data_IF_190975259331
#
_entry.id   IF_190975259331
#
_cell.length_a   1.000
_cell.length_b   1.000
_cell.length_c   1.000
_cell.angle_alpha   90.00
_cell.angle_beta   90.00
_cell.angle_gamma   90.00
#
_symmetry.space_group_name_H-M   'P 1'
#
loop_
_entity.id
_entity.type
_entity.pdbx_description
1 polymer ?
#
# COMPACT_ATOMS: atom_id res chain seq x y z
N UNK A 1 -0.84 -18.99 -12.67
CA UNK A 1 0.30 -18.93 -13.90
C UNK A 1 1.66 -18.50 -12.94
N UNK A 2 2.60 -18.26 -13.99
CA UNK A 2 3.99 -18.29 -13.16
C UNK A 2 4.16 -17.09 -12.20
N UNK A 3 3.19 -15.85 -12.57
CA UNK A 3 3.28 -14.80 -11.85
C UNK A 3 2.26 -14.62 -11.16
N UNK A 4 0.95 -15.63 -10.99
CA UNK A 4 -0.09 -14.80 -9.92
C UNK A 4 0.56 -14.40 -8.85
N UNK A 5 1.48 -15.14 -8.01
CA UNK A 5 1.89 -14.61 -6.92
C UNK A 5 2.17 -12.58 -6.75
N UNK A 6 3.02 -12.72 -7.72
CA UNK A 6 3.59 -11.45 -8.05
C UNK A 6 2.72 -10.06 -8.46
N UNK A 7 1.47 -10.87 -9.43
CA UNK A 7 -0.02 -9.95 -9.57
C UNK A 7 -0.71 -9.38 -8.57
N UNK A 8 -0.72 -10.81 -7.37
CA UNK A 8 -1.41 -10.87 -6.09
C UNK A 8 -0.62 -9.21 -4.89
N UNK A 9 0.41 -9.73 -5.22
CA UNK A 9 1.92 -8.67 -4.13
C UNK A 9 1.60 -7.28 -4.78
N UNK A 10 0.94 -7.03 -6.07
CA UNK A 10 1.05 -5.94 -6.30
C UNK A 10 -0.12 -4.82 -6.29
N UNK A 11 -1.50 -5.85 -6.35
CA UNK A 11 -2.69 -5.50 -5.92
C UNK A 11 -3.18 -5.22 -4.47
N UNK A 12 -2.32 -6.40 -3.50
CA UNK A 12 -2.41 -5.63 -2.20
C UNK A 12 -1.15 -4.47 -2.02
N UNK A 13 -0.54 -4.39 -2.58
CA UNK A 13 0.34 -2.47 -2.30
C UNK A 13 -0.19 -1.76 -2.83
N UNK A 14 -1.36 -1.99 -3.89
CA UNK A 14 -1.77 -0.92 -4.63
C UNK A 14 -2.95 -0.10 -3.51
N UNK A 15 -4.07 -1.32 -2.70
CA UNK A 15 -4.94 -1.12 -2.06
C UNK A 15 -4.04 -0.43 -1.13
N UNK A 16 -3.52 -1.06 -0.27
CA UNK A 16 -2.27 -0.21 1.26
C UNK A 16 -1.91 1.11 0.78
N UNK A 17 -1.66 1.34 -0.32
CA UNK A 17 -1.29 2.65 -0.55
C UNK A 17 -2.73 3.87 -0.73
N UNK A 18 -3.64 3.47 -1.79
CA UNK A 18 -4.61 3.94 -1.35
C UNK A 18 -5.44 3.80 -0.06
N UNK A 19 -5.62 2.93 1.05
CA UNK A 19 -5.63 3.09 2.42
C UNK A 19 -4.55 4.07 3.16
N UNK A 20 -3.44 4.33 2.56
CA UNK A 20 -2.64 4.99 3.84
C UNK A 20 -2.52 6.57 3.28
N UNK A 21 -2.73 6.75 2.17
CA UNK A 21 -3.11 8.02 1.07
C UNK A 21 -4.44 8.59 2.17
N UNK A 22 -5.31 7.73 1.67
CA UNK A 22 -6.78 8.44 2.64
C UNK A 22 -6.38 9.21 3.95
N UNK A 23 -5.78 7.89 4.80
CA UNK A 23 -5.58 8.07 6.07
C UNK A 23 -4.88 9.43 6.23
N UNK A 24 -3.80 9.62 5.20
CA UNK A 24 -2.79 11.15 5.45
C UNK A 24 -3.71 12.12 5.22
N UNK A 25 -4.06 12.28 3.97
CA UNK A 25 -5.05 13.22 3.58
C UNK A 25 -6.39 13.57 4.39
N UNK A 26 -7.19 12.53 5.10
CA UNK A 26 -8.02 12.43 5.82
C UNK A 26 -8.34 12.37 7.50
N UNK A 27 -6.94 11.93 8.06
CA UNK A 27 -7.09 11.36 9.55
C UNK A 27 -7.33 12.75 10.33
N UNK A 28 -7.69 12.57 11.79
CA UNK A 28 -8.04 10.68 11.92
C UNK A 28 -9.40 10.24 11.25
N UNK A 29 -9.07 9.05 11.05
CA UNK A 29 -10.26 7.94 10.19
C UNK A 29 -10.76 7.07 10.10
N UNK A 30 -11.73 6.66 10.66
CA UNK A 30 -12.19 4.75 11.01
C UNK A 30 -12.74 4.39 10.06
N UNK A 31 -12.37 2.74 10.24
CA UNK A 31 -12.51 1.52 9.30
C UNK A 31 -13.47 1.75 8.57
N UNK A 32 -14.72 2.42 8.92
CA UNK A 32 -15.82 2.15 8.04
C UNK A 32 -15.84 3.45 7.00
N UNK A 33 -15.58 4.65 7.34
CA UNK A 33 -15.62 5.74 6.86
C UNK A 33 -14.57 5.36 5.44
N UNK A 34 -13.57 5.04 6.13
CA UNK A 34 -12.28 4.59 5.00
C UNK A 34 -12.78 3.53 4.21
N UNK A 35 -13.87 2.77 4.52
CA UNK A 35 -14.27 1.52 3.88
C UNK A 35 -15.30 2.48 2.63
N UNK A 36 -15.82 3.17 2.87
CA UNK A 36 -16.48 3.94 2.11
C UNK A 36 -16.13 5.30 1.12
N UNK A 37 -15.01 5.65 1.72
CA UNK A 37 -14.20 6.76 0.78
C UNK A 37 -13.46 6.11 -0.21
N UNK A 38 -13.08 4.68 -0.10
CA UNK A 38 -12.36 4.09 -0.85
C UNK A 38 -13.00 2.77 -1.72
N UNK A 39 -14.14 3.01 -1.51
CA UNK A 39 -15.17 1.88 -2.05
C UNK A 39 -14.74 0.54 -1.68
N UNK A 40 -14.18 0.58 -0.72
CA UNK A 40 -13.57 -0.86 -0.45
C UNK A 40 -14.07 -2.05 0.11
N UNK A 41 -14.34 -3.17 0.34
CA UNK A 41 -15.23 -4.17 1.71
C UNK A 41 -14.21 -4.29 3.33
N UNK A 42 -15.02 -3.72 4.00
CA UNK A 42 -14.32 -3.21 5.50
C UNK A 42 -13.05 -4.75 5.93
N UNK A 43 -13.44 -5.61 5.60
CA UNK A 43 -12.46 -6.79 5.72
C UNK A 43 -10.84 -6.49 4.85
N UNK A 44 -10.83 -5.92 3.45
CA UNK A 44 -9.88 -5.55 3.29
C UNK A 44 -9.18 -4.22 3.60
N UNK A 45 -9.69 -3.34 3.93
CA UNK A 45 -9.53 -2.31 4.51
C UNK A 45 -8.88 -2.38 5.71
N UNK A 46 -9.46 -3.23 6.75
CA UNK A 46 -8.94 -4.13 7.93
C UNK A 46 -7.25 -4.78 7.86
N UNK A 47 -7.30 -5.39 6.63
CA UNK A 47 -5.90 -6.17 6.56
C UNK A 47 -5.14 -5.25 5.96
N UNK A 48 -5.57 -3.98 5.35
CA UNK A 48 -4.47 -3.10 5.09
C UNK A 48 -4.13 -1.77 6.06
N UNK A 49 -5.00 -1.53 7.02
CA UNK A 49 -4.79 -0.79 8.12
C UNK A 49 -3.60 -1.86 8.92
N UNK A 50 -4.34 -2.95 9.04
CA UNK A 50 -2.78 -3.77 10.11
C UNK A 50 -1.79 -3.70 9.55
N UNK A 51 -0.82 -3.91 8.29
CA UNK A 51 -0.43 -4.20 7.74
C UNK A 51 0.64 -2.64 7.58
N UNK A 52 -0.39 -1.52 7.39
CA UNK A 52 0.09 -0.27 7.27
C UNK A 52 0.79 0.24 9.04
N UNK A 53 0.08 -0.13 10.10
CA UNK A 53 0.27 0.14 10.93
C UNK A 53 1.58 -1.14 11.70
N UNK A 54 1.93 -2.20 11.21
CA UNK A 54 3.23 -2.71 11.35
C UNK A 54 4.41 -2.24 10.40
N UNK A 55 4.29 -1.40 9.88
CA UNK A 55 5.43 -0.84 9.23
C UNK A 55 5.79 0.65 9.58
N UNK A 56 4.70 1.36 10.95
CA UNK A 56 4.59 2.22 11.15
C UNK A 56 4.37 3.20 10.77
N UNK A 57 3.25 3.24 9.17
CA UNK A 57 3.06 4.46 8.47
C UNK A 57 1.68 4.74 8.76
N UNK A 58 1.21 3.99 10.21
CA UNK A 58 -0.04 4.19 10.85
C UNK A 58 -0.28 4.11 11.98
N UNK A 59 -0.86 4.66 12.72
CA UNK A 59 -0.56 4.91 14.65
C UNK A 59 -2.66 4.73 14.56
N UNK A 60 -3.45 3.94 15.69
CA UNK A 60 -4.50 4.02 16.18
C UNK A 60 -4.69 5.29 17.02
N UNK A 61 -5.66 6.19 16.84
CA UNK A 61 -6.67 6.74 17.77
C UNK A 61 -7.80 6.81 18.23
N UNK A 62 -8.02 7.53 18.71
CA UNK A 62 -9.80 7.30 19.74
C UNK A 62 -10.65 7.87 18.65
N UNK A 63 -9.94 8.66 17.38
CA UNK A 63 -11.09 8.76 16.18
C UNK A 63 -10.74 8.13 14.78
N UNK A 64 -9.86 7.09 15.22
CA UNK A 64 -9.58 6.22 13.66
C UNK A 64 -7.62 6.18 13.72
N UNK A 65 -7.50 5.74 12.90
CA UNK A 65 -6.52 6.13 12.19
C UNK A 65 -5.92 6.84 12.04
N UNK A 66 -4.27 7.60 11.82
CA UNK A 66 -3.84 8.77 11.47
C UNK A 66 -2.31 8.30 10.81
N UNK A 67 -1.54 9.29 10.31
CA UNK A 67 -0.53 9.36 9.86
C UNK A 67 0.16 8.52 10.67
N UNK A 68 1.53 7.42 10.78
CA UNK A 68 2.48 7.40 11.88
C UNK A 68 3.42 7.84 11.58
N UNK A 69 4.84 7.86 12.12
CA UNK A 69 6.08 8.45 12.43
C UNK A 69 6.89 8.30 10.92
N UNK A 70 6.88 6.45 10.30
CA UNK A 70 7.27 6.12 9.12
C UNK A 70 7.26 6.61 7.82
N UNK A 71 6.06 7.33 7.74
CA UNK A 71 5.51 8.35 6.45
C UNK A 71 6.60 9.01 5.74
N UNK A 72 7.16 10.02 6.44
CA UNK A 72 7.90 10.72 5.59
C UNK A 72 9.12 9.96 5.11
N UNK A 73 9.28 9.49 5.53
CA UNK A 73 10.65 8.46 5.35
C UNK A 73 10.21 7.54 4.31
N UNK A 74 9.17 6.71 4.31
CA UNK A 74 8.63 5.85 3.15
C UNK A 74 8.05 6.85 1.95
N UNK A 75 7.96 7.96 2.23
CA UNK A 75 7.25 8.73 0.70
C UNK A 75 9.00 9.07 0.18
N UNK A 76 10.17 9.56 0.94
CA UNK A 76 11.38 9.86 0.03
C UNK A 76 12.04 8.74 -0.37
N UNK A 77 11.94 7.85 0.06
CA UNK A 77 12.57 6.78 -0.28
C UNK A 77 11.19 5.70 -1.67
N UNK A 78 10.10 6.22 -1.48
CA UNK A 78 8.77 5.26 -2.85
C UNK A 78 9.29 5.56 -3.95
N UNK A 79 9.94 6.92 -4.62
CA UNK A 79 10.09 6.77 -6.08
C UNK A 79 11.46 5.88 -6.50
N UNK A 80 12.35 5.93 -5.32
CA UNK A 80 13.32 5.07 -5.56
C UNK A 80 13.25 3.56 -5.61
N UNK A 81 12.14 2.97 -4.73
CA UNK A 81 11.91 1.66 -4.76
C UNK A 81 11.00 1.08 -5.97
N UNK A 82 9.95 2.39 -6.39
CA UNK A 82 9.16 2.13 -7.44
C UNK A 82 10.11 1.87 -8.69
N UNK A 83 11.02 2.98 -8.98
CA UNK A 83 12.45 2.72 -10.29
C UNK A 83 12.68 1.19 -9.97
N UNK A 84 13.09 0.68 -8.70
CA UNK A 84 13.89 -0.65 -8.65
C UNK A 84 13.29 -2.05 -9.25
N UNK A 85 11.78 -1.72 -9.04
CA UNK A 85 10.92 -2.62 -9.12
C UNK A 85 10.76 -3.03 -10.82
N UNK A 86 10.45 -1.44 -11.07
CA UNK A 86 10.84 -1.24 -12.95
C UNK A 86 11.61 -1.77 -13.47
N UNK A 87 12.57 -1.54 -12.76
CA UNK A 87 14.00 -2.36 -13.12
C UNK A 87 14.27 -3.80 -13.50
N UNK A 88 13.40 -4.36 -12.40
CA UNK A 88 13.39 -5.70 -12.56
C UNK A 88 12.22 -6.26 -13.11
N UNK A 89 11.01 -5.80 -13.39
CA UNK A 89 10.02 -6.12 -14.15
C UNK A 89 10.57 -6.02 -15.99
N UNK A 90 11.24 -4.70 -16.04
CA UNK A 90 12.04 -4.85 -17.58
C UNK A 90 12.99 -5.84 -17.90
N UNK A 91 14.12 -6.59 -16.31
CA UNK A 91 14.48 -7.22 -16.66
C UNK A 91 13.84 -9.21 -17.42
N UNK A 92 12.98 -9.02 -16.46
CA UNK A 92 12.19 -10.09 -16.61
C UNK A 92 11.66 -10.20 -18.19
N UNK A 93 11.10 -9.18 -18.67
CA UNK A 93 10.05 -9.21 -20.02
C UNK A 93 11.58 -9.33 -20.97
N UNK A 94 12.97 -8.88 -20.70
CA UNK A 94 13.95 -8.80 -21.98
C UNK A 94 13.92 -10.21 -21.57
N UNK A 95 14.24 -11.40 -20.44
CA UNK A 95 14.51 -12.72 -20.68
C UNK A 95 13.47 -13.17 -21.42
N UNK A 96 11.94 -12.86 -21.05
CA UNK A 96 10.71 -13.62 -21.76
C UNK A 96 11.11 -13.41 -23.48
N UNK A 97 11.51 -12.10 -23.91
CA UNK A 97 11.68 -12.09 -25.83
C UNK A 97 12.69 -12.78 -26.06
N UNK A 98 14.17 -12.82 -25.42
CA UNK A 98 15.04 -13.73 -25.61
C UNK A 98 14.66 -15.40 -25.86
N UNK A 99 13.31 -15.88 -25.18
CA UNK A 99 13.06 -17.23 -25.01
C UNK A 99 11.94 -17.40 -26.75
#
# INVERSE_FOLDING_TARGET
>A
MLFDQIERELDLSERHLVVLKTVIEKGPIGILKLAEETGMPTHKVRYSLRVLEQEQLIKPSIQGAIAGPAVERFLKDFEKDMVRLQEMATTILRIGRSI
#
